data_IF_233237056704
#
_entry.id   IF_233237056704
#
_cell.length_a   1.000
_cell.length_b   1.000
_cell.length_c   1.000
_cell.angle_alpha   90.00
_cell.angle_beta   90.00
_cell.angle_gamma   90.00
#
_symmetry.space_group_name_H-M   'P 1'
#
loop_
_entity.id
_entity.type
_entity.pdbx_description
1 polymer ?
#
# COMPACT_ATOMS: atom_id res chain seq x y z
N UNK A 1 -13.92 -8.08 -24.32
CA UNK A 1 -14.17 -8.04 -22.62
C UNK A 1 -14.74 -6.36 -22.30
N UNK A 2 -15.48 -6.97 -21.24
CA UNK A 2 -15.81 -5.30 -20.48
C UNK A 2 -15.52 -5.20 -19.26
N UNK A 3 -14.56 -4.59 -19.00
CA UNK A 3 -14.37 -4.23 -16.88
C UNK A 3 -14.52 -2.86 -17.15
N UNK A 4 -14.54 -2.41 -15.64
CA UNK A 4 -14.68 -1.58 -15.27
C UNK A 4 -13.19 -0.86 -14.46
N UNK A 5 -13.03 0.50 -14.36
CA UNK A 5 -11.94 1.40 -13.19
C UNK A 5 -11.97 1.99 -12.96
N UNK A 6 -11.54 2.39 -11.69
CA UNK A 6 -12.08 3.20 -10.66
C UNK A 6 -10.74 3.39 -10.36
N UNK A 7 -10.95 4.92 -10.38
CA UNK A 7 -9.69 6.12 -9.59
C UNK A 7 -10.09 7.38 -9.23
N UNK A 8 -9.20 8.26 -8.36
CA UNK A 8 -9.27 9.41 -8.05
C UNK A 8 -9.94 10.23 -9.00
N UNK A 9 -10.96 11.38 -8.53
CA UNK A 9 -11.63 12.33 -9.48
C UNK A 9 -10.65 13.24 -10.09
N UNK A 10 -9.17 12.98 -9.13
CA UNK A 10 -7.97 14.26 -9.92
C UNK A 10 -6.63 13.54 -9.10
N UNK A 11 -5.86 13.58 -9.71
CA UNK A 11 -4.80 13.47 -9.23
C UNK A 11 -3.38 14.34 -10.06
N UNK A 12 -2.91 15.06 -8.80
CA UNK A 12 -1.79 15.86 -9.25
C UNK A 12 -0.62 15.28 -8.47
N UNK A 13 0.74 15.20 -9.43
CA UNK A 13 1.84 14.63 -9.90
C UNK A 13 3.24 15.74 -9.86
N UNK A 14 3.91 15.75 -8.90
CA UNK A 14 5.01 16.57 -9.21
C UNK A 14 5.59 16.97 -8.01
N UNK A 15 7.20 17.46 -8.45
CA UNK A 15 8.37 17.98 -6.78
C UNK A 15 6.93 19.19 -6.69
N UNK A 16 6.88 19.67 -5.16
CA UNK A 16 6.24 20.31 -4.59
C UNK A 16 4.85 20.64 -4.74
N UNK A 17 3.78 19.79 -5.61
CA UNK A 17 2.31 20.22 -6.01
C UNK A 17 1.24 19.84 -4.37
N UNK A 18 2.05 19.04 -3.37
CA UNK A 18 1.12 19.12 -2.45
C UNK A 18 1.62 20.59 -1.52
N UNK A 19 2.53 21.35 -1.56
CA UNK A 19 2.51 22.73 -0.98
C UNK A 19 2.84 24.10 -2.02
N UNK A 20 2.25 23.44 -3.55
CA UNK A 20 1.75 24.45 -3.84
C UNK A 20 -0.07 24.54 -4.24
N UNK A 21 -0.51 23.21 -3.32
CA UNK A 21 -1.99 23.19 -3.85
C UNK A 21 -2.50 23.90 -2.83
N UNK A 22 -3.84 24.83 -3.34
CA UNK A 22 -4.57 25.58 -2.93
C UNK A 22 -5.62 24.38 -1.98
N UNK A 23 -5.50 24.54 -0.56
CA UNK A 23 -5.93 23.90 0.09
C UNK A 23 -7.46 24.34 0.69
N UNK A 24 -8.46 23.91 0.57
CA UNK A 24 -9.80 24.29 1.05
C UNK A 24 -9.61 24.93 2.97
N UNK A 25 -10.13 25.26 3.07
CA UNK A 25 -10.35 25.51 4.46
C UNK A 25 -10.98 24.82 5.35
N UNK A 26 -11.15 24.90 6.63
CA UNK A 26 -11.84 23.66 7.50
C UNK A 26 -11.70 22.48 7.04
N UNK A 27 -10.12 22.04 7.20
CA UNK A 27 -9.98 20.34 7.05
C UNK A 27 -10.03 19.50 8.21
N UNK A 28 -10.06 18.26 8.10
CA UNK A 28 -9.85 17.36 9.31
C UNK A 28 -8.33 16.81 8.58
N UNK A 29 -6.61 17.15 9.15
CA UNK A 29 -5.73 16.66 8.65
C UNK A 29 -5.77 15.08 10.00
N UNK A 30 -5.46 14.01 8.87
CA UNK A 30 -5.05 12.93 9.51
C UNK A 30 -3.67 12.15 9.26
N UNK A 31 -2.74 12.00 10.22
CA UNK A 31 -1.28 12.05 9.74
C UNK A 31 -0.74 10.96 11.50
N UNK A 32 0.63 10.60 11.37
CA UNK A 32 1.15 10.50 12.17
C UNK A 32 2.51 11.56 12.84
N UNK A 33 2.90 11.44 14.09
CA UNK A 33 3.75 11.86 14.96
C UNK A 33 4.55 12.44 14.28
N UNK A 34 5.14 11.25 13.43
CA UNK A 34 6.30 11.13 12.74
C UNK A 34 6.35 12.52 11.17
N UNK A 35 5.11 12.72 10.60
CA UNK A 35 4.98 13.16 9.61
C UNK A 35 5.05 15.00 10.11
N UNK A 36 4.63 14.57 11.20
CA UNK A 36 4.65 16.11 11.75
C UNK A 36 5.74 17.12 12.52
N UNK A 37 6.05 15.73 13.29
CA UNK A 37 7.63 15.76 13.72
C UNK A 37 8.81 16.47 12.44
N UNK A 38 8.58 15.49 11.27
CA UNK A 38 9.36 16.77 9.82
C UNK A 38 8.73 17.97 9.53
N UNK A 39 8.12 18.47 9.98
CA UNK A 39 8.13 19.55 9.61
C UNK A 39 6.72 19.63 8.22
N UNK A 40 6.11 18.62 7.96
CA UNK A 40 5.58 18.23 6.74
C UNK A 40 3.97 18.87 6.84
N UNK A 41 3.54 19.03 7.98
CA UNK A 41 2.12 19.68 8.04
C UNK A 41 2.30 21.35 7.47
N UNK A 42 3.14 21.80 8.28
CA UNK A 42 3.87 23.34 7.99
C UNK A 42 3.78 23.31 6.24
N UNK A 43 5.04 22.42 5.67
CA UNK A 43 5.25 22.08 4.43
C UNK A 43 3.94 22.78 3.26
N UNK A 44 2.17 22.28 3.63
CA UNK A 44 1.53 22.39 3.15
C UNK A 44 0.56 23.46 3.48
N UNK A 45 0.76 24.24 4.01
CA UNK A 45 0.37 25.36 4.38
C UNK A 45 -0.70 25.93 4.21
N UNK A 46 -1.15 24.43 5.01
CA UNK A 46 -2.94 24.16 5.21
C UNK A 46 -3.15 25.59 6.19
N UNK A 47 -4.48 26.28 5.46
CA UNK A 47 -5.02 27.33 6.59
C UNK A 47 -6.24 26.74 7.50
N UNK A 48 -6.53 27.46 8.60
CA UNK A 48 -7.76 26.83 9.60
C UNK A 48 -8.01 25.10 9.49
N UNK A 49 -7.35 24.87 10.12
CA UNK A 49 -7.85 23.29 10.29
C UNK A 49 -7.74 22.74 11.43
N UNK A 50 -8.12 20.96 11.67
CA UNK A 50 -8.19 19.90 12.84
C UNK A 50 -6.94 19.50 12.76
N UNK A 51 -6.35 18.92 13.38
CA UNK A 51 -5.47 17.78 13.21
C UNK A 51 -5.42 16.70 14.39
N UNK A 52 -5.73 15.39 13.48
CA UNK A 52 -4.96 14.07 14.26
C UNK A 52 -3.47 13.56 14.28
N UNK A 53 -2.97 14.08 15.11
CA UNK A 53 -1.66 13.59 14.79
C UNK A 53 -1.10 11.99 14.94
N UNK A 54 -2.10 11.18 15.83
CA UNK A 54 -1.32 9.93 16.43
C UNK A 54 -1.86 8.72 15.74
N UNK A 55 -1.72 8.81 14.40
CA UNK A 55 -2.11 7.46 13.50
C UNK A 55 -0.99 6.28 13.66
N UNK A 56 -1.16 5.66 14.35
CA UNK A 56 0.03 4.34 14.42
C UNK A 56 0.24 3.30 13.41
N UNK A 57 1.50 2.60 13.13
CA UNK A 57 1.71 1.65 12.20
C UNK A 57 0.53 0.43 12.04
N UNK A 58 0.03 0.17 11.14
CA UNK A 58 -1.21 -1.01 11.18
C UNK A 58 -2.00 -0.57 11.88
N UNK A 59 -3.19 0.35 12.04
CA UNK A 59 -4.20 1.28 12.63
C UNK A 59 -5.04 0.36 13.22
N UNK A 60 -5.79 0.15 14.06
CA UNK A 60 -7.36 -0.28 14.70
C UNK A 60 -8.16 0.51 13.70
N UNK A 61 -9.11 0.25 13.79
CA UNK A 61 -10.70 0.41 13.74
C UNK A 61 -11.00 1.29 15.06
N UNK A 62 -10.54 1.20 15.86
CA UNK A 62 -10.60 2.03 17.14
C UNK A 62 -9.82 3.38 16.99
N UNK A 63 -8.85 3.84 16.49
CA UNK A 63 -8.45 4.73 15.95
C UNK A 63 -9.21 5.45 15.31
N UNK A 64 -10.46 4.84 14.31
CA UNK A 64 -11.26 5.83 13.78
C UNK A 64 -12.21 6.03 14.24
N UNK A 65 -12.51 5.38 14.86
CA UNK A 65 -13.94 5.21 16.07
C UNK A 65 -13.51 6.75 17.12
N UNK A 66 -12.26 6.63 17.64
CA UNK A 66 -11.45 8.15 18.38
C UNK A 66 -11.76 9.41 17.51
N UNK A 67 -11.33 8.97 16.21
CA UNK A 67 -11.32 10.55 15.65
C UNK A 67 -12.35 11.03 14.97
N UNK A 68 -13.55 9.98 14.77
CA UNK A 68 -14.80 10.41 14.75
C UNK A 68 -15.54 10.85 15.93
N UNK A 69 -15.27 10.47 17.17
CA UNK A 69 -15.79 11.00 18.54
C UNK A 69 -15.43 11.96 18.73
N UNK A 70 -13.57 12.38 18.80
CA UNK A 70 -13.22 13.31 19.21
C UNK A 70 -13.98 15.11 18.04
N UNK A 71 -14.01 14.91 17.12
CA UNK A 71 -14.45 15.60 16.06
C UNK A 71 -16.36 15.68 15.51
N UNK A 72 -16.91 14.62 15.96
CA UNK A 72 -18.16 14.52 15.92
C UNK A 72 -18.65 15.89 16.20
N UNK A 73 -18.67 16.77 16.73
CA UNK A 73 -19.48 17.96 17.00
C UNK A 73 -18.95 19.02 15.41
N UNK A 74 -18.01 18.88 14.78
CA UNK A 74 -17.59 19.63 13.84
C UNK A 74 -17.67 19.31 12.31
N UNK A 75 -18.56 19.63 11.12
CA UNK A 75 -18.09 19.54 9.45
C UNK A 75 -16.94 20.41 8.99
N UNK A 76 -16.23 19.19 8.28
CA UNK A 76 -15.32 19.39 7.15
C UNK A 76 -16.01 19.56 6.24
N UNK A 77 -14.82 21.04 5.75
CA UNK A 77 -14.94 20.97 3.42
C UNK A 77 -13.81 19.30 2.98
N UNK A 78 -12.94 19.01 3.62
CA UNK A 78 -12.06 17.82 3.40
C UNK A 78 -11.68 17.26 4.60
N UNK A 79 -11.21 15.57 4.31
CA UNK A 79 -10.24 14.81 5.01
C UNK A 79 -9.17 14.73 4.33
N UNK A 80 -8.02 15.50 4.71
CA UNK A 80 -6.67 14.95 4.62
C UNK A 80 -5.98 14.43 5.02
N UNK A 81 -5.83 13.37 4.51
CA UNK A 81 -4.61 11.99 4.86
C UNK A 81 -3.10 12.32 4.55
N UNK A 82 -2.05 12.51 5.47
CA UNK A 82 -0.53 12.97 5.06
C UNK A 82 -0.11 11.87 5.68
N UNK A 83 0.82 11.10 4.81
CA UNK A 83 1.99 10.42 5.58
C UNK A 83 1.49 9.22 4.64
N UNK A 84 1.93 7.66 5.17
CA UNK A 84 2.00 6.41 4.72
C UNK A 84 0.78 5.49 4.65
N UNK A 85 0.81 4.82 3.95
CA UNK A 85 -0.42 3.80 3.79
C UNK A 85 -1.20 4.02 5.30
N UNK A 86 -1.04 3.91 6.26
CA UNK A 86 -1.64 3.73 7.38
C UNK A 86 -2.60 5.30 7.57
N UNK A 87 -1.93 6.04 7.57
CA UNK A 87 -2.32 7.61 7.92
C UNK A 87 -3.04 7.45 6.55
N UNK A 88 -3.21 7.43 5.38
CA UNK A 88 -4.24 7.49 4.12
C UNK A 88 -5.10 6.57 4.45
N UNK A 89 -5.30 5.15 5.07
CA UNK A 89 -5.83 4.23 5.51
C UNK A 89 -7.23 4.63 6.53
N UNK A 90 -6.92 5.69 7.27
CA UNK A 90 -7.46 5.98 8.32
C UNK A 90 -8.28 7.40 7.93
N UNK A 91 -7.81 8.14 7.24
CA UNK A 91 -8.57 9.35 6.66
C UNK A 91 -9.30 8.84 5.38
N UNK A 92 -9.03 7.69 4.66
CA UNK A 92 -10.08 7.21 3.55
C UNK A 92 -11.60 6.75 4.61
N UNK A 93 -11.32 6.21 6.01
CA UNK A 93 -12.06 5.42 6.13
C UNK A 93 -13.68 6.20 6.95
N UNK A 94 -12.53 7.19 7.89
CA UNK A 94 -13.23 8.04 8.83
C UNK A 94 -13.35 9.34 7.94
N UNK A 95 -12.92 9.67 6.37
CA UNK A 95 -14.11 10.69 5.71
C UNK A 95 -15.00 10.12 4.99
N UNK A 96 -15.06 8.39 4.58
CA UNK A 96 -16.45 7.53 4.70
C UNK A 96 -17.04 7.49 5.34
N UNK A 97 -17.04 7.54 6.78
CA UNK A 97 -17.70 7.61 7.82
C UNK A 97 -18.44 8.55 7.53
N UNK A 98 -17.64 9.71 8.06
CA UNK A 98 -18.41 10.95 8.21
C UNK A 98 -18.81 11.82 7.16
N UNK A 99 -19.17 10.79 5.58
CA UNK A 99 -19.42 11.00 4.24
C UNK A 99 -18.78 12.59 3.64
N UNK A 100 -17.47 13.01 4.05
CA UNK A 100 -16.57 14.11 3.73
C UNK A 100 -15.77 13.48 2.40
N UNK A 101 -15.30 14.64 1.73
CA UNK A 101 -14.67 14.78 0.47
C UNK A 101 -13.20 14.02 1.17
N UNK A 102 -12.53 13.56 0.60
CA UNK A 102 -11.16 13.86 1.09
C UNK A 102 -10.01 13.78 -0.05
N UNK A 103 -8.96 14.45 0.63
CA UNK A 103 -7.45 14.40 -0.41
C UNK A 103 -6.65 13.88 0.06
N UNK A 104 -5.73 12.67 -0.48
CA UNK A 104 -4.93 12.20 0.07
C UNK A 104 -3.20 12.10 -0.29
N UNK A 105 -2.31 12.46 0.23
CA UNK A 105 -1.30 12.64 0.14
C UNK A 105 -0.23 11.58 0.61
N UNK A 106 0.10 10.75 -0.28
CA UNK A 106 1.33 9.34 0.24
C UNK A 106 2.88 10.24 0.70
N UNK A 107 3.18 10.18 1.73
CA UNK A 107 4.31 10.57 2.11
C UNK A 107 5.51 8.76 1.93
N UNK A 108 5.08 7.96 1.59
CA UNK A 108 6.06 6.61 1.19
C UNK A 108 5.20 6.35 0.20
N UNK A 109 5.96 5.68 -0.80
CA UNK A 109 5.35 5.12 -1.98
C UNK A 109 5.85 3.63 -2.63
N UNK A 110 4.75 3.18 -1.64
CA UNK A 110 4.23 2.42 -1.93
C UNK A 110 3.40 1.36 -1.80
N UNK A 111 2.03 1.42 -0.92
CA UNK A 111 1.02 0.75 -0.94
C UNK A 111 0.03 1.43 -1.67
N UNK A 112 0.09 2.54 -2.64
CA UNK A 112 -0.78 2.86 -3.69
C UNK A 112 -1.97 3.23 -3.15
N UNK A 113 -1.84 4.09 -1.64
CA UNK A 113 -3.59 3.83 -0.97
C UNK A 113 -4.20 5.46 -1.23
N UNK A 114 -3.12 6.26 -1.77
CA UNK A 114 -3.84 7.08 -2.40
C UNK A 114 -4.84 7.02 -3.34
N UNK A 115 -4.74 6.31 -4.01
CA UNK A 115 -5.44 6.30 -5.09
C UNK A 115 -6.39 4.63 -5.27
N UNK A 116 -6.72 4.11 -4.19
CA UNK A 116 -7.21 2.68 -4.38
C UNK A 116 -8.53 2.64 -3.47
N UNK A 117 -9.36 1.56 -3.75
CA UNK A 117 -10.52 1.82 -3.17
C UNK A 117 -10.62 0.61 -1.58
N UNK A 118 -9.13 0.81 -1.48
CA UNK A 118 -8.85 0.32 -0.32
C UNK A 118 -8.43 0.30 0.76
N UNK A 119 -8.87 0.07 2.33
CA UNK A 119 -7.97 0.43 3.34
C UNK A 119 -8.20 -1.00 4.24
N UNK A 120 -7.12 -0.73 4.60
CA UNK A 120 -6.53 -1.83 6.17
C UNK A 120 -6.43 -1.64 7.28
N UNK A 121 -7.29 -2.49 8.05
CA UNK A 121 -7.19 -1.90 9.45
C UNK A 121 -7.12 -3.03 10.59
N UNK A 122 -6.46 -2.86 11.15
CA UNK A 122 -6.68 -3.89 12.55
C UNK A 122 -8.25 -4.30 13.02
N UNK A 123 -9.12 -4.92 12.98
CA UNK A 123 -10.18 -5.61 13.94
C UNK A 123 -10.04 -6.52 14.52
N UNK A 124 -10.25 -6.44 15.79
CA UNK A 124 -10.06 -7.26 16.64
C UNK A 124 -8.81 -8.52 16.95
N UNK A 125 -7.35 -7.86 16.65
CA UNK A 125 -6.10 -7.23 16.42
C UNK A 125 -5.19 -8.24 14.95
N UNK A 126 -6.44 -8.49 14.14
CA UNK A 126 -6.20 -8.82 12.87
C UNK A 126 -6.31 -7.90 11.85
N UNK A 127 -5.09 -7.41 10.69
CA UNK A 127 -5.37 -6.80 9.53
C UNK A 127 -6.84 -7.46 8.83
N UNK A 128 -7.49 -6.63 8.76
CA UNK A 128 -8.76 -6.65 7.63
C UNK A 128 -8.59 -5.66 6.35
N UNK A 129 -9.01 -6.00 4.88
CA UNK A 129 -8.65 -5.38 4.08
C UNK A 129 -10.39 -4.95 3.39
N UNK A 130 -10.77 -3.46 3.84
CA UNK A 130 -12.49 -3.00 3.36
C UNK A 130 -12.09 -2.57 1.93
N UNK A 131 -12.97 -3.15 1.04
CA UNK A 131 -12.90 -2.51 -0.54
C UNK A 131 -14.71 -1.84 -0.78
N UNK A 132 -14.45 -0.54 -0.86
CA UNK A 132 -15.86 0.64 -0.79
C UNK A 132 -14.92 1.51 -2.05
N UNK A 133 -16.12 1.46 -2.92
CA UNK A 133 -15.34 2.63 -4.54
C UNK A 133 -15.85 4.26 -3.20
N UNK A 134 -16.57 4.22 -2.44
CA UNK A 134 -16.54 5.36 -1.28
C UNK A 134 -15.45 5.29 -0.71
N UNK A 135 -14.13 4.84 -0.55
CA UNK A 135 -12.60 4.69 -0.04
C UNK A 135 -12.01 5.78 -0.76
N UNK A 136 -12.42 5.97 -2.05
CA UNK A 136 -11.11 6.51 -3.61
C UNK A 136 -11.56 8.23 -3.18
N UNK A 137 -10.01 8.63 -3.11
CA UNK A 137 -9.67 9.76 -2.87
C UNK A 137 -10.93 10.85 -4.40
N UNK A 138 -11.27 11.43 -3.35
CA UNK A 138 -11.80 12.85 -4.28
C UNK A 138 -10.68 13.49 -5.23
N UNK A 139 -9.36 13.28 -4.28
CA UNK A 139 -8.11 13.95 -5.01
C UNK A 139 -6.64 13.82 -4.42
N UNK A 140 -5.95 12.74 -5.27
CA UNK A 140 -4.63 12.15 -4.76
C UNK A 140 -3.60 13.69 -4.96
N UNK A 141 -2.59 13.44 -4.14
CA UNK A 141 -1.60 14.27 -4.45
C UNK A 141 -0.25 13.92 -4.63
N UNK A 142 0.47 13.43 -5.45
CA UNK A 142 1.82 12.54 -5.27
C UNK A 142 3.00 13.51 -5.42
N UNK A 143 3.47 13.99 -4.13
CA UNK A 143 4.61 15.08 -4.06
C UNK A 143 6.04 14.44 -3.81
N UNK A 144 7.06 13.78 -5.24
CA UNK A 144 8.21 13.57 -4.83
C UNK A 144 8.98 13.82 -3.74
N UNK A 145 8.88 15.03 -3.39
CA UNK A 145 9.50 16.11 -2.05
C UNK A 145 9.61 14.81 -0.85
N UNK A 146 8.48 14.25 -0.57
CA UNK A 146 8.67 13.33 0.84
C UNK A 146 9.44 12.38 0.42
N UNK A 147 9.93 12.30 -0.63
CA UNK A 147 11.36 10.92 -0.40
C UNK A 147 12.39 11.39 0.24
N UNK A 148 12.84 12.46 0.33
CA UNK A 148 13.55 13.41 0.44
C UNK A 148 13.34 13.63 2.41
N UNK A 149 14.79 12.92 2.84
CA UNK A 149 14.24 12.52 4.33
C UNK A 149 13.83 11.52 4.54
N UNK A 150 13.06 10.37 3.88
CA UNK A 150 12.83 9.02 3.98
C UNK A 150 14.41 8.07 4.13
N UNK A 151 13.88 7.61 5.41
CA UNK A 151 15.17 6.56 5.43
C UNK A 151 15.39 5.53 4.63
N UNK A 152 16.29 4.80 4.00
CA UNK A 152 16.20 3.73 3.19
C UNK A 152 15.98 2.14 3.50
N UNK A 153 15.34 2.16 4.96
CA UNK A 153 14.92 1.28 5.14
C UNK A 153 13.09 1.32 4.74
N UNK A 154 12.83 2.35 4.94
CA UNK A 154 11.45 2.93 4.44
C UNK A 154 11.01 2.99 3.25
N UNK A 155 12.49 2.99 2.51
CA UNK A 155 11.98 3.21 0.96
C UNK A 155 12.42 2.00 0.60
N UNK A 156 13.19 1.42 0.86
CA UNK A 156 13.49 -0.24 0.31
C UNK A 156 12.02 -1.10 0.44
N UNK A 157 11.70 -0.84 1.88
CA UNK A 157 10.15 -1.55 1.92
C UNK A 157 8.84 -1.13 1.07
N UNK A 158 8.62 0.22 0.81
CA UNK A 158 7.80 0.41 -0.20
C UNK A 158 8.15 0.20 -1.68
N UNK A 159 9.56 0.28 -1.88
CA UNK A 159 9.87 0.04 -3.38
C UNK A 159 9.59 -1.13 -3.75
N UNK A 160 9.53 -2.44 -2.90
CA UNK A 160 9.65 -3.67 -2.79
C UNK A 160 8.42 -4.21 -3.09
N UNK A 161 7.29 -3.15 -1.66
CA UNK A 161 5.70 -3.20 -1.89
C UNK A 161 5.07 -2.97 -3.24
N UNK A 162 5.41 -1.62 -3.66
CA UNK A 162 5.24 -1.80 -4.88
C UNK A 162 5.42 -2.85 -6.34
N UNK A 163 7.16 -3.03 -6.43
CA UNK A 163 7.29 -3.97 -7.09
C UNK A 163 6.15 -5.63 -6.80
N UNK A 164 5.85 -6.03 -6.59
CA UNK A 164 5.62 -7.08 -5.68
C UNK A 164 3.75 -6.92 -5.87
N UNK A 165 3.35 -5.90 -5.38
CA UNK A 165 2.07 -5.29 -5.98
C UNK A 165 1.47 -5.77 -7.55
N UNK A 166 2.47 -4.19 -8.41
CA UNK A 166 2.19 -4.26 -9.60
C UNK A 166 2.48 -5.88 -10.67
N UNK A 167 3.48 -6.39 -10.16
CA UNK A 167 3.69 -8.18 -10.52
C UNK A 167 2.87 -9.11 -10.22
N UNK A 168 2.22 -9.12 -8.94
CA UNK A 168 0.86 -10.32 -9.08
C UNK A 168 0.19 -9.64 -9.59
N UNK A 169 -0.54 -7.82 -9.54
CA UNK A 169 -1.47 -7.55 -10.43
C UNK A 169 -1.77 -7.70 -11.97
N UNK A 170 -0.36 -7.89 -12.81
CA UNK A 170 -0.99 -8.34 -14.28
C UNK A 170 -0.65 -9.78 -13.75
N UNK A 171 -0.42 -10.32 -13.26
CA UNK A 171 -0.51 -11.94 -13.49
C UNK A 171 -2.12 -12.53 -13.05
N UNK A 172 -2.42 -11.50 -11.91
CA UNK A 172 -4.41 -11.86 -11.25
C UNK A 172 -4.83 -12.56 -12.37
N UNK A 173 -5.98 -13.04 -11.93
CA UNK A 173 -7.20 -13.48 -12.58
C UNK A 173 -8.34 -12.22 -13.10
N UNK A 174 -8.00 -11.01 -12.36
CA UNK A 174 -8.91 -10.06 -12.34
C UNK A 174 -8.46 -9.09 -13.30
N UNK A 175 -6.93 -9.35 -13.62
CA UNK A 175 -6.39 -8.42 -14.56
C UNK A 175 -6.61 -8.26 -16.07
N UNK A 176 -6.77 -7.17 -16.27
CA UNK A 176 -7.51 -6.78 -17.77
C UNK A 176 -6.58 -5.91 -18.78
N UNK A 177 -6.63 -5.42 -19.72
CA UNK A 177 -5.47 -4.67 -20.96
C UNK A 177 -4.50 -3.99 -20.08
N UNK A 178 -6.41 -2.99 -19.55
CA UNK A 178 -5.84 -1.73 -18.83
C UNK A 178 -4.49 -1.89 -17.38
N UNK A 179 -4.95 -2.73 -16.66
CA UNK A 179 -4.58 -2.66 -15.16
C UNK A 179 -3.15 -3.43 -15.93
N UNK A 180 -2.87 -4.94 -17.09
CA UNK A 180 -1.73 -5.24 -17.22
C UNK A 180 -0.73 -4.05 -17.89
N UNK A 181 -1.11 -3.16 -18.65
CA UNK A 181 -0.56 -1.79 -19.13
C UNK A 181 -0.09 -0.84 -18.25
N UNK A 182 -0.60 -1.05 -17.07
CA UNK A 182 -0.29 0.25 -15.94
C UNK A 182 1.00 -0.45 -14.78
N UNK A 183 0.52 -1.89 -14.49
CA UNK A 183 1.16 -2.66 -13.96
C UNK A 183 2.54 -3.03 -14.42
N UNK A 184 2.64 -3.30 -16.01
CA UNK A 184 3.73 -3.44 -16.79
C UNK A 184 5.31 -2.15 -16.57
N UNK A 185 4.21 -0.92 -17.11
CA UNK A 185 5.18 0.10 -16.93
C UNK A 185 5.22 0.63 -15.35
N UNK A 186 4.47 0.58 -14.54
CA UNK A 186 5.03 0.90 -13.15
C UNK A 186 5.99 -0.08 -12.41
N UNK A 187 6.09 -0.88 -13.18
CA UNK A 187 7.31 -2.15 -12.98
C UNK A 187 8.63 -2.17 -13.41
N UNK A 188 8.52 -1.70 -14.68
CA UNK A 188 9.75 -1.08 -15.57
C UNK A 188 10.41 0.52 -14.85
N UNK A 189 9.67 1.23 -14.44
CA UNK A 189 9.47 2.25 -14.09
C UNK A 189 10.40 1.90 -12.23
N UNK A 190 10.05 1.41 -11.85
CA UNK A 190 10.45 0.61 -10.57
C UNK A 190 11.33 0.01 -10.65
N UNK A 191 11.45 -0.92 -11.03
CA UNK A 191 12.79 -1.53 -11.59
C UNK A 191 14.13 -0.94 -11.66
N UNK A 192 13.73 0.02 -12.75
CA UNK A 192 14.83 0.97 -12.90
C UNK A 192 15.35 2.20 -12.11
N UNK A 193 14.29 2.25 -11.20
CA UNK A 193 14.89 3.16 -9.93
C UNK A 193 15.32 2.48 -8.83
N UNK A 194 15.19 1.31 -8.76
CA UNK A 194 15.86 0.53 -7.54
C UNK A 194 17.39 0.36 -7.96
N UNK A 195 17.57 -0.32 -9.09
CA UNK A 195 18.35 -0.89 -9.82
C UNK A 195 19.63 0.10 -10.02
N UNK A 196 19.26 1.33 -10.32
CA UNK A 196 19.90 2.48 -10.26
C UNK A 196 20.13 3.46 -9.39
N UNK A 197 19.73 3.30 -8.23
CA UNK A 197 19.30 4.31 -6.96
C UNK A 197 18.73 5.88 -7.29
N UNK A 198 17.72 5.44 -8.10
CA UNK A 198 17.18 6.90 -8.83
C UNK A 198 15.80 6.97 -7.77
N UNK A 199 15.90 6.69 -6.74
CA UNK A 199 14.35 6.66 -5.91
C UNK A 199 13.62 7.75 -6.14
N UNK A 200 13.86 8.86 -6.46
CA UNK A 200 12.79 9.98 -6.35
C UNK A 200 11.34 9.70 -8.01
N UNK A 201 11.81 8.95 -8.87
CA UNK A 201 10.83 7.54 -10.16
C UNK A 201 10.22 7.10 -8.86
N UNK A 202 10.08 6.74 -8.07
CA UNK A 202 9.23 5.66 -6.97
C UNK A 202 8.00 6.45 -6.74
N UNK A 203 7.90 7.80 -6.23
CA UNK A 203 6.98 8.16 -6.50
C UNK A 203 6.03 7.85 -7.62
N UNK A 204 6.50 8.10 -8.91
CA UNK A 204 5.71 7.58 -10.31
C UNK A 204 5.29 6.53 -10.53
N UNK A 205 6.15 5.49 -10.26
CA UNK A 205 6.24 3.95 -10.46
C UNK A 205 5.07 3.13 -9.22
N UNK A 206 5.51 4.20 -7.82
CA UNK A 206 4.35 3.78 -6.60
C UNK A 206 2.33 3.83 -7.08
N UNK A 207 2.08 5.60 -7.65
CA UNK A 207 1.60 5.95 -8.69
C UNK A 207 0.77 4.94 -9.19
N UNK A 208 1.10 5.19 -10.34
CA UNK A 208 0.99 3.69 -11.92
C UNK A 208 0.73 2.35 -11.27
N UNK A 209 1.12 1.98 -10.38
CA UNK A 209 1.37 0.86 -9.84
C UNK A 209 -0.09 0.46 -8.92
N UNK A 210 -0.43 1.87 -8.39
CA UNK A 210 -1.84 2.25 -6.97
C UNK A 210 -2.74 2.08 -8.32
N UNK A 211 -2.58 3.23 -9.67
CA UNK A 211 -4.10 2.90 -10.43
C UNK A 211 -3.94 1.33 -11.27
N UNK A 212 -2.79 0.86 -11.34
CA UNK A 212 -2.80 -1.17 -11.79
C UNK A 212 -3.65 -1.50 -10.76
N UNK A 213 -3.02 -2.10 -9.93
CA UNK A 213 -3.66 -2.96 -9.24
C UNK A 213 -4.76 -2.76 -7.97
N UNK A 214 -4.93 -1.66 -7.93
CA UNK A 214 -6.12 -1.30 -7.07
C UNK A 214 -7.67 -1.47 -7.78
N UNK A 215 -7.45 -2.06 -9.38
CA UNK A 215 -7.91 -2.20 -10.31
C UNK A 215 -8.31 -3.99 -10.37
N UNK A 216 -7.12 -4.76 -10.16
CA UNK A 216 -7.34 -5.73 -10.39
C UNK A 216 -6.79 -6.94 -9.11
N UNK A 217 -6.35 -6.20 -8.11
CA UNK A 217 -5.47 -6.55 -6.42
C UNK A 217 -4.82 -7.77 -6.63
N UNK A 218 -4.02 -7.96 -5.62
CA UNK A 218 -2.86 -8.78 -5.30
C UNK A 218 -3.21 -10.43 -5.37
N UNK A 219 -2.65 -11.08 -5.01
CA UNK A 219 -2.77 -12.90 -5.12
C UNK A 219 -1.89 -13.66 -4.03
N UNK A 220 -1.30 -14.40 -4.43
CA UNK A 220 -0.52 -15.11 -3.40
C UNK A 220 0.65 -14.83 -2.30
N UNK A 221 1.53 -13.83 -3.45
CA UNK A 221 2.92 -13.63 -2.51
C UNK A 221 2.28 -12.24 -1.32
N UNK A 222 0.77 -12.15 -1.51
CA UNK A 222 0.47 -10.98 -0.68
C UNK A 222 -0.58 -11.72 0.65
N UNK A 223 -1.12 -13.06 0.31
CA UNK A 223 -1.50 -13.94 1.34
C UNK A 223 -0.32 -14.61 2.10
N UNK A 224 0.73 -15.07 1.73
CA UNK A 224 1.29 -15.88 2.47
C UNK A 224 2.46 -14.80 3.04
N UNK A 225 2.70 -13.18 2.81
CA UNK A 225 2.96 -12.26 3.77
C UNK A 225 2.60 -12.23 4.67
N UNK A 226 1.31 -11.96 5.13
CA UNK A 226 0.72 -11.79 6.03
C UNK A 226 0.72 -12.50 7.86
N UNK A 227 1.19 -13.59 7.51
CA UNK A 227 1.43 -14.49 8.63
C UNK A 227 2.86 -13.86 9.15
N UNK A 228 3.98 -13.95 8.40
CA UNK A 228 5.36 -12.97 8.96
C UNK A 228 5.15 -11.49 9.31
N UNK A 229 4.20 -10.77 8.98
CA UNK A 229 3.75 -9.31 8.94
C UNK A 229 3.01 -9.75 10.67
N UNK A 230 2.23 -10.39 10.44
CA UNK A 230 1.57 -10.56 11.86
C UNK A 230 2.24 -10.83 13.20
N UNK A 231 3.57 -11.35 12.72
CA UNK A 231 4.80 -11.83 13.57
C UNK A 231 5.74 -10.34 14.16
N UNK A 232 5.48 -9.70 13.31
CA UNK A 232 6.50 -8.10 13.21
C UNK A 232 7.08 -7.59 12.10
N UNK A 233 7.19 -8.82 11.20
CA UNK A 233 8.54 -8.43 10.31
C UNK A 233 7.72 -7.25 9.44
N UNK A 234 8.33 -6.12 8.62
CA UNK A 234 7.71 -5.36 7.59
C UNK A 234 7.40 -5.64 6.41
N UNK A 235 6.11 -5.33 6.03
CA UNK A 235 5.41 -5.82 4.89
C UNK A 235 5.84 -6.04 3.74
N UNK A 236 6.73 -5.12 3.13
CA UNK A 236 7.58 -5.16 2.08
C UNK A 236 8.84 -5.80 2.31
N UNK A 237 9.46 -6.22 3.50
CA UNK A 237 10.45 -7.12 4.01
C UNK A 237 9.84 -8.37 3.60
N UNK A 238 8.72 -9.00 3.83
CA UNK A 238 8.20 -10.00 4.21
C UNK A 238 7.65 -10.26 2.69
N UNK A 239 7.48 -9.26 1.93
CA UNK A 239 6.91 -9.39 0.24
C UNK A 239 8.13 -10.08 -0.66
N UNK A 240 9.29 -9.77 0.22
CA UNK A 240 10.41 -9.48 -0.69
C UNK A 240 10.65 -11.10 -0.79
N UNK A 241 10.76 -12.11 -0.10
CA UNK A 241 10.49 -13.32 0.03
C UNK A 241 9.81 -13.98 -0.58
N UNK A 242 8.32 -13.32 -0.13
CA UNK A 242 6.76 -14.37 -0.30
C UNK A 242 6.13 -13.83 -1.68
N UNK A 243 6.62 -13.07 -2.08
CA UNK A 243 6.39 -12.38 -3.65
C UNK A 243 7.40 -13.73 -4.73
N UNK A 244 8.95 -13.45 -4.38
CA UNK A 244 9.82 -14.07 -5.20
C UNK A 244 9.51 -15.77 -5.41
N UNK A 245 8.82 -16.20 -3.81
CA UNK A 245 8.59 -17.70 -4.08
C UNK A 245 6.53 -18.24 -4.98
N UNK A 246 6.28 -16.99 -4.74
CA UNK A 246 5.01 -16.95 -5.45
C UNK A 246 4.90 -16.26 -6.84
N UNK A 247 6.17 -15.75 -7.27
CA UNK A 247 6.55 -15.76 -8.83
C UNK A 247 6.89 -16.97 -9.52
N UNK A 248 7.96 -17.82 -8.55
CA UNK A 248 8.08 -18.78 -9.22
C UNK A 248 7.19 -20.15 -9.35
N UNK A 249 6.24 -20.36 -8.35
CA UNK A 249 5.55 -21.07 -8.19
C UNK A 249 4.36 -20.58 -9.52
N UNK A 250 4.06 -19.22 -9.96
CA UNK A 250 3.40 -19.04 -10.75
C UNK A 250 3.77 -18.89 -11.91
N UNK A 251 4.83 -19.38 -12.58
CA UNK A 251 5.78 -19.15 -14.00
C UNK A 251 5.54 -17.86 -14.31
N UNK A 252 5.93 -17.01 -13.36
CA UNK A 252 5.47 -14.81 -13.52
C UNK A 252 6.69 -15.09 -14.58
N UNK A 253 6.50 -13.96 -15.37
CA UNK A 253 7.11 -13.43 -16.26
C UNK A 253 8.65 -12.33 -15.60
N UNK A 254 8.01 -12.20 -14.47
CA UNK A 254 8.61 -10.98 -13.31
C UNK A 254 9.13 -11.80 -12.42
N UNK A 255 9.88 -13.25 -12.26
CA UNK A 255 10.16 -13.72 -11.46
C UNK A 255 11.88 -13.45 -11.76
N UNK A 256 12.70 -13.00 -12.26
CA UNK A 256 14.04 -13.39 -12.57
C UNK A 256 13.88 -11.60 -12.43
N UNK A 257 13.54 -11.01 -13.22
CA UNK A 257 13.40 -9.51 -12.68
C UNK A 257 13.54 -9.29 -11.55
N UNK A 258 11.94 -9.45 -10.69
CA UNK A 258 11.94 -9.30 -9.10
C UNK A 258 13.03 -9.82 -8.49
N UNK A 259 13.68 -11.28 -8.60
CA UNK A 259 15.01 -12.13 -7.88
C UNK A 259 16.26 -10.68 -8.13
N UNK A 260 16.21 -10.01 -9.12
CA UNK A 260 17.38 -9.13 -9.22
C UNK A 260 17.01 -7.75 -8.06
N UNK A 261 15.44 -7.39 -7.94
CA UNK A 261 15.56 -6.25 -7.29
C UNK A 261 15.72 -7.21 -5.35
N UNK A 262 15.08 -8.06 -5.33
CA UNK A 262 15.60 -8.22 -4.01
C UNK A 262 17.24 -8.40 -3.11
N UNK A 263 17.93 -8.90 -4.19
CA UNK A 263 19.26 -9.17 -4.28
C UNK A 263 20.01 -7.58 -4.02
N UNK A 264 19.32 -6.85 -5.26
CA UNK A 264 19.90 -5.37 -4.84
C UNK A 264 19.42 -4.78 -3.41
N UNK A 265 18.48 -4.69 -3.03
CA UNK A 265 17.87 -4.17 -2.20
C UNK A 265 18.66 -4.98 -0.77
N UNK A 266 18.94 -5.98 -0.55
CA UNK A 266 19.59 -7.03 0.09
C UNK A 266 18.86 -6.87 1.50
N UNK A 267 17.65 -7.22 1.97
CA UNK A 267 16.84 -7.83 2.88
C UNK A 267 17.32 -8.86 3.78
N UNK A 268 17.54 -8.82 4.63
CA UNK A 268 18.04 -10.23 5.87
C UNK A 268 16.68 -11.08 5.59
N UNK A 269 17.53 -12.04 5.61
CA UNK A 269 16.61 -13.91 5.72
C UNK A 269 15.61 -13.24 6.84
N UNK A 270 14.24 -14.04 6.62
CA UNK A 270 13.12 -13.84 7.60
C UNK A 270 12.88 -15.50 7.70
N UNK A 271 12.44 -15.31 9.22
CA UNK A 271 12.16 -16.73 9.64
C UNK A 271 10.47 -16.71 10.32
N UNK A 272 10.05 -17.18 9.94
CA UNK A 272 8.52 -17.74 10.48
C UNK A 272 8.56 -18.57 12.23
N UNK A 273 8.04 -17.77 13.27
CA UNK A 273 8.06 -18.72 14.59
C UNK A 273 6.90 -19.59 14.16
N UNK A 274 5.76 -19.31 13.86
CA UNK A 274 4.09 -19.56 13.81
C UNK A 274 4.94 -21.42 13.12
N UNK A 275 3.78 -22.41 13.39
CA UNK A 275 3.80 -23.80 12.85
C UNK A 275 3.37 -23.48 11.28
N UNK A 276 4.17 -23.93 10.32
CA UNK A 276 3.76 -23.96 9.49
C UNK A 276 2.77 -24.18 8.57
N UNK A 277 1.91 -25.88 9.35
CA UNK A 277 0.98 -26.06 9.35
C UNK A 277 -0.80 -24.58 9.67
N UNK A 278 -0.42 -24.72 10.79
CA UNK A 278 -1.35 -23.47 11.57
C UNK A 278 -0.82 -22.04 10.35
N UNK A 279 0.11 -22.35 10.18
CA UNK A 279 0.27 -20.78 8.92
C UNK A 279 -0.52 -20.75 8.09
N UNK A 280 -0.40 -22.10 7.04
CA UNK A 280 -0.84 -22.70 6.10
C UNK A 280 -2.32 -22.51 6.33
N UNK A 281 -3.17 -22.95 7.37
CA UNK A 281 -4.25 -22.96 7.70
C UNK A 281 -5.02 -21.39 7.55
N UNK A 282 -4.51 -20.48 8.04
CA UNK A 282 -4.49 -18.92 8.21
C UNK A 282 -4.34 -18.26 6.74
N UNK A 283 -3.55 -18.49 5.99
CA UNK A 283 -2.98 -18.29 5.05
C UNK A 283 -4.64 -19.00 4.24
N UNK A 284 -5.35 -19.99 3.69
CA UNK A 284 -6.33 -20.68 3.29
C UNK A 284 -7.19 -19.97 3.56
N UNK A 285 -7.45 -18.95 4.48
CA UNK A 285 -8.48 -17.89 5.10
C UNK A 285 -8.76 -16.69 3.74
N UNK A 286 -7.45 -16.62 3.70
CA UNK A 286 -7.62 -15.01 2.57
C UNK A 286 -8.12 -15.83 1.29
N UNK A 287 -9.31 -15.91 1.43
CA UNK A 287 -9.67 -16.10 -0.23
C UNK A 287 -10.05 -15.15 -1.26
N UNK A 288 -9.79 -14.17 -0.85
CA UNK A 288 -9.66 -13.15 -1.89
C UNK A 288 -8.15 -12.72 -2.99
N UNK A 289 -7.11 -12.94 -1.92
CA UNK A 289 -5.81 -12.81 -2.83
C UNK A 289 -5.45 -14.66 -3.88
N UNK A 290 -6.14 -15.88 -2.56
CA UNK A 290 -6.14 -17.25 -3.13
C UNK A 290 -6.64 -17.49 -4.44
N UNK A 291 -8.08 -16.86 -4.41
CA UNK A 291 -9.42 -17.19 -5.54
C UNK A 291 -8.52 -16.45 -7.10
N UNK A 292 -7.77 -14.93 -6.56
CA UNK A 292 -7.48 -14.10 -7.52
C UNK A 292 -5.75 -14.83 -8.25
N UNK A 293 -5.19 -15.88 -7.26
CA UNK A 293 -3.87 -16.37 -8.08
C UNK A 293 -3.89 -17.33 -9.16
N UNK A 294 -3.40 -16.58 -10.28
CA UNK A 294 -3.20 -17.25 -11.96
C UNK A 294 -3.93 -18.79 -11.47
N UNK A 295 -2.95 -19.35 -10.76
CA UNK A 295 -3.17 -21.02 -10.15
C UNK A 295 -3.59 -21.23 -9.33
N UNK A 296 -4.38 -22.67 -8.93
CA UNK A 296 -5.35 -22.88 -7.60
C UNK A 296 -3.60 -23.14 -6.92
N UNK A 297 -3.79 -22.90 -5.91
CA UNK A 297 -3.08 -23.40 -4.61
C UNK A 297 -4.23 -24.02 -3.43
N UNK A 298 -3.11 -25.20 -3.26
CA UNK A 298 -3.17 -26.49 -2.15
C UNK A 298 -3.03 -26.25 -0.69
N UNK A 299 -2.98 -26.50 0.27
CA UNK A 299 -2.16 -26.41 1.55
C UNK A 299 -1.15 -27.13 1.52
N UNK A 300 -0.94 -28.12 0.69
CA UNK A 300 0.16 -28.18 0.89
C UNK A 300 1.69 -28.01 -0.21
N UNK A 301 0.82 -26.85 -1.12
CA UNK A 301 1.58 -26.00 -1.73
C UNK A 301 2.22 -25.17 -1.09
N UNK A 302 1.21 -24.60 -0.50
CA UNK A 302 1.45 -23.75 0.52
C UNK A 302 2.52 -23.92 1.69
N UNK A 303 2.18 -25.32 2.22
CA UNK A 303 3.43 -25.46 3.21
C UNK A 303 4.87 -25.66 2.50
N UNK A 304 4.89 -25.61 1.33
CA UNK A 304 6.43 -26.22 0.42
C UNK A 304 6.51 -24.87 0.28
N UNK A 305 5.76 -24.01 -0.33
CA UNK A 305 6.03 -22.55 -0.27
C UNK A 305 6.48 -21.83 1.22
N UNK A 306 6.40 -21.79 2.51
CA UNK A 306 6.62 -21.78 3.25
C UNK A 306 7.78 -21.91 3.31
N UNK A 307 8.06 -23.57 3.65
CA UNK A 307 9.57 -24.24 4.12
C UNK A 307 10.29 -23.25 2.80
N UNK A 308 10.52 -23.28 1.54
CA UNK A 308 11.27 -22.98 0.66
C UNK A 308 11.79 -21.49 1.07
N UNK A 309 10.73 -20.51 1.60
CA UNK A 309 11.09 -19.03 1.89
C UNK A 309 12.08 -18.96 3.22
N UNK A 310 11.78 -20.06 4.05
CA UNK A 310 12.61 -20.14 5.52
C UNK A 310 14.20 -20.18 5.23
N UNK A 311 14.33 -21.54 4.00
CA UNK A 311 15.62 -22.31 3.63
C UNK A 311 15.94 -21.47 2.64
N UNK A 312 15.73 -20.18 2.12
CA UNK A 312 16.15 -19.05 1.34
C UNK A 312 17.36 -17.82 2.33
#
# INVERSE_FOLDING_TARGET
MMFTVKQPNTILFGKYSSRDFAFPENCLIITSKGAKNRGWLDYLKIKNYHVFDSVESNPSIKTTEEIISDFKNLTFSYVVGLGGGSSLDVAKFVACKIKTRKILIPTTFGSGSEVTRISVLKVNGKKQSFHDDRLIADIAIVDPYFIEGTTMEVIKNSAIDSCAQCSEAYDSKLSNPYTKFLCNTAFDILEYAILNDKFEKLALGSLICGLGFGNSSTTLGHALSYVYSNEGIAHGHALSFTTLVAHKFNDSIFYKRFENIVKKLNFKKISLNLDVNLASELILKDKKHLDNNPKPVTKNEIINLLKENISN
#
